data_IF_091085250660
#
_entry.id   IF_091085250660
#
_cell.length_a   1.000
_cell.length_b   1.000
_cell.length_c   1.000
_cell.angle_alpha   90.00
_cell.angle_beta   90.00
_cell.angle_gamma   90.00
#
_symmetry.space_group_name_H-M   'P 1'
#
loop_
_entity.id
_entity.type
_entity.pdbx_description
1 polymer ?
#
# COMPACT_ATOMS: atom_id res chain seq x y z
N UNK A 1 17.01 -18.36 -16.93
CA UNK A 1 16.42 -18.29 -15.55
C UNK A 1 16.77 -17.02 -15.03
N UNK A 2 16.21 -16.15 -14.43
CA UNK A 2 16.54 -14.88 -13.63
C UNK A 2 16.54 -15.03 -12.27
N UNK A 3 16.83 -15.98 -11.30
CA UNK A 3 17.06 -16.16 -10.61
C UNK A 3 17.18 -14.45 -9.48
N UNK A 4 17.74 -13.44 -9.80
CA UNK A 4 17.33 -12.20 -9.91
C UNK A 4 16.24 -11.35 -9.63
N UNK A 5 15.05 -11.55 -10.64
CA UNK A 5 14.00 -11.44 -10.99
C UNK A 5 12.90 -11.88 -9.99
N UNK A 6 13.44 -13.05 -9.76
CA UNK A 6 12.51 -13.81 -8.84
C UNK A 6 12.37 -13.04 -7.28
N UNK A 7 14.12 -13.13 -6.59
CA UNK A 7 14.35 -12.45 -5.67
C UNK A 7 13.74 -10.75 -5.39
N UNK A 8 14.34 -10.02 -6.80
CA UNK A 8 14.33 -8.63 -6.82
C UNK A 8 12.40 -8.39 -6.48
N UNK A 9 11.61 -9.42 -7.13
CA UNK A 9 9.90 -9.39 -7.61
C UNK A 9 9.35 -9.73 -5.92
N UNK A 10 9.79 -10.76 -5.13
CA UNK A 10 9.62 -11.47 -4.05
C UNK A 10 9.93 -9.94 -2.69
N UNK A 11 11.43 -9.28 -2.63
CA UNK A 11 11.59 -8.20 -1.91
C UNK A 11 10.12 -7.23 -2.32
N UNK A 12 10.29 -6.44 -3.63
CA UNK A 12 9.70 -5.65 -3.57
C UNK A 12 8.28 -5.94 -3.11
N UNK A 13 7.58 -7.06 -4.13
CA UNK A 13 6.07 -7.38 -2.98
C UNK A 13 6.39 -7.67 -1.45
N UNK A 14 7.26 -8.10 -1.17
CA UNK A 14 7.26 -7.81 0.27
C UNK A 14 7.41 -6.73 1.05
N UNK A 15 8.33 -5.99 0.39
CA UNK A 15 8.37 -4.83 0.95
C UNK A 15 6.67 -4.19 0.88
N UNK A 16 5.77 -4.34 0.19
CA UNK A 16 4.85 -3.00 -0.07
C UNK A 16 3.75 -4.16 0.49
N UNK A 17 3.59 -5.40 1.00
CA UNK A 17 3.00 -6.28 2.28
C UNK A 17 3.53 -5.80 3.31
N UNK A 18 4.89 -5.71 3.50
CA UNK A 18 4.85 -5.26 5.26
C UNK A 18 4.70 -3.65 5.70
N UNK A 19 5.10 -3.08 4.56
CA UNK A 19 4.08 -1.64 5.12
C UNK A 19 2.77 -1.52 5.03
N UNK A 20 1.75 -2.02 4.60
CA UNK A 20 0.50 -2.35 4.52
C UNK A 20 -0.25 -3.14 5.27
N UNK A 21 0.64 -3.72 5.71
CA UNK A 21 0.47 -4.75 7.40
C UNK A 21 0.86 -4.27 8.99
N UNK A 22 1.94 -3.42 8.65
CA UNK A 22 1.94 -2.31 9.37
C UNK A 22 0.67 -1.47 9.73
N UNK A 23 0.35 -1.05 9.17
CA UNK A 23 -0.75 -0.12 8.81
C UNK A 23 -1.63 -0.79 9.54
N UNK A 24 -2.12 -2.09 9.14
CA UNK A 24 -3.31 -2.83 9.72
C UNK A 24 -2.95 -2.92 10.91
N UNK A 25 -1.73 -3.53 11.28
CA UNK A 25 -1.78 -4.08 13.01
C UNK A 25 -1.55 -2.73 13.94
N UNK A 26 -1.50 -1.35 13.42
CA UNK A 26 -1.66 -0.20 14.14
C UNK A 26 -2.93 0.20 14.51
N UNK A 27 -4.26 -0.32 13.55
CA UNK A 27 -5.46 -0.65 13.81
C UNK A 27 -6.10 -0.46 15.63
N UNK A 28 -5.53 -1.82 16.03
CA UNK A 28 -6.57 -1.64 17.71
C UNK A 28 -5.83 -0.54 18.52
N UNK A 29 -4.37 0.54 18.20
CA UNK A 29 -3.68 1.11 18.69
C UNK A 29 -4.57 2.31 18.78
N UNK A 30 -4.40 2.51 17.53
CA UNK A 30 -5.34 3.70 16.49
C UNK A 30 -6.35 4.05 17.11
N UNK A 31 -7.75 2.69 17.02
CA UNK A 31 -8.93 2.87 17.57
C UNK A 31 -9.30 3.72 19.43
N UNK A 32 -8.46 3.94 20.07
CA UNK A 32 -8.24 4.26 21.03
C UNK A 32 -7.48 5.45 21.08
N UNK A 33 -7.38 6.03 20.18
CA UNK A 33 -6.96 7.78 19.96
C UNK A 33 -7.97 8.70 19.94
N UNK A 34 -8.35 10.18 20.07
CA UNK A 34 -8.59 10.96 19.97
C UNK A 34 -8.58 11.26 18.95
N UNK A 35 -9.05 12.12 18.30
CA UNK A 35 -9.16 12.69 16.96
C UNK A 35 -7.68 13.84 17.08
N UNK A 36 -7.39 14.61 17.61
CA UNK A 36 -6.14 15.28 17.61
C UNK A 36 -4.68 14.03 17.51
N UNK A 37 -4.99 13.21 18.38
CA UNK A 37 -3.53 11.93 18.42
C UNK A 37 -3.60 11.63 17.12
N UNK A 38 -4.60 10.92 16.71
CA UNK A 38 -4.59 10.61 15.22
C UNK A 38 -4.29 11.03 14.64
N UNK A 39 -4.67 12.33 14.45
CA UNK A 39 -4.00 13.50 13.07
C UNK A 39 -2.22 13.55 13.33
N UNK A 40 -1.88 13.41 14.75
CA UNK A 40 -0.29 13.81 14.73
C UNK A 40 0.22 12.47 14.85
N UNK A 41 0.06 10.87 14.47
CA UNK A 41 0.25 9.90 14.48
C UNK A 41 0.34 9.63 13.00
N UNK A 42 -0.64 10.15 12.43
CA UNK A 42 -0.44 9.78 10.79
C UNK A 42 0.43 10.65 10.57
N UNK A 43 1.00 11.60 10.36
CA UNK A 43 2.30 12.26 10.35
C UNK A 43 3.75 10.94 10.18
N UNK A 44 3.86 10.10 10.98
CA UNK A 44 4.65 9.19 10.97
C UNK A 44 5.09 8.61 9.68
N UNK A 45 3.69 8.64 8.56
CA UNK A 45 4.43 7.56 7.40
C UNK A 45 4.51 8.69 6.56
N UNK A 46 4.24 9.90 6.54
CA UNK A 46 5.46 10.73 5.45
C UNK A 46 6.63 11.04 5.59
N UNK A 47 7.74 11.12 5.09
CA UNK A 47 7.85 10.82 3.48
C UNK A 47 7.85 9.22 3.21
N UNK A 48 8.42 8.66 4.43
CA UNK A 48 8.52 7.15 4.15
C UNK A 48 7.69 5.92 3.36
N UNK A 49 6.75 6.29 4.00
CA UNK A 49 5.92 5.25 3.41
C UNK A 49 5.28 5.48 1.94
N UNK A 50 5.23 6.67 1.29
CA UNK A 50 5.16 7.78 0.51
C UNK A 50 5.94 7.04 -0.57
N UNK A 51 7.07 7.25 -0.50
CA UNK A 51 8.00 6.95 -1.18
C UNK A 51 8.34 5.85 -1.42
N UNK A 52 8.52 4.79 -0.01
CA UNK A 52 8.68 3.65 0.36
C UNK A 52 7.79 2.67 -0.87
N UNK A 53 6.52 3.09 -0.28
CA UNK A 53 5.09 2.39 -0.31
C UNK A 53 4.93 2.53 -2.53
N UNK A 54 5.18 3.74 -3.06
CA UNK A 54 5.58 3.99 -4.24
C UNK A 54 6.89 2.96 -5.32
N UNK A 55 7.45 3.17 -5.12
CA UNK A 55 8.67 1.87 -5.18
C UNK A 55 8.45 0.46 -5.53
N UNK A 56 7.87 0.20 -3.77
CA UNK A 56 7.55 -1.18 -3.80
C UNK A 56 6.78 -1.36 -4.18
N UNK A 57 5.23 -0.81 -4.10
CA UNK A 57 3.96 -1.38 -5.08
C UNK A 57 4.02 -1.29 -6.74
N UNK A 58 4.88 0.32 -7.04
CA UNK A 58 5.05 -0.27 -8.50
C UNK A 58 5.78 -0.69 -8.93
N UNK A 59 7.01 -0.95 -8.48
CA UNK A 59 8.31 -1.57 -9.08
C UNK A 59 7.75 -3.39 -8.64
N UNK A 60 7.01 -3.19 -7.80
CA UNK A 60 6.82 -5.05 -7.38
C UNK A 60 5.49 -5.61 -8.87
N UNK A 61 4.42 -4.25 -9.17
CA UNK A 61 3.73 -4.92 -10.20
C UNK A 61 4.49 -5.17 -11.23
N UNK A 62 5.01 -4.03 -11.58
CA UNK A 62 6.34 -4.44 -13.39
C UNK A 62 7.01 -5.49 -12.97
N UNK A 63 7.80 -6.32 -11.78
CA UNK A 63 8.41 -7.34 -11.98
C UNK A 63 8.01 -8.40 -12.10
N UNK A 64 6.61 -8.45 -11.12
CA UNK A 64 5.66 -9.09 -11.10
C UNK A 64 4.70 -9.87 -12.85
N UNK A 65 4.73 -8.65 -13.10
CA UNK A 65 4.16 -8.98 -14.99
C UNK A 65 5.31 -9.03 -15.54
N UNK A 66 6.79 -8.89 -15.57
CA UNK A 66 7.77 -9.41 -16.07
C UNK A 66 8.05 -11.03 -16.10
N UNK A 67 7.64 -11.39 -14.26
CA UNK A 67 8.01 -12.56 -13.97
C UNK A 67 7.10 -13.45 -14.86
N UNK A 68 5.74 -12.54 -14.93
CA UNK A 68 4.57 -13.70 -15.46
C UNK A 68 4.59 -13.77 -17.06
N UNK A 69 5.39 -12.90 -18.05
CA UNK A 69 5.81 -13.07 -19.14
C UNK A 69 6.65 -14.15 -19.31
N UNK A 70 7.67 -14.16 -18.47
CA UNK A 70 8.91 -15.16 -18.44
C UNK A 70 8.52 -16.52 -17.64
N UNK A 71 7.30 -17.03 -17.90
CA UNK A 71 7.04 -18.12 -16.64
C UNK A 71 6.53 -19.05 -17.48
N UNK A 72 7.07 -20.40 -17.15
CA UNK A 72 7.52 -21.50 -18.42
C UNK A 72 5.93 -22.53 -17.62
N UNK A 73 4.83 -22.56 -18.46
CA UNK A 73 3.93 -23.47 -17.80
C UNK A 73 2.50 -22.90 -17.48
N UNK A 74 1.56 -23.70 -17.62
CA UNK A 74 0.30 -23.18 -17.40
C UNK A 74 -0.10 -22.57 -15.89
N UNK A 75 0.68 -23.10 -14.86
CA UNK A 75 0.32 -23.45 -13.93
C UNK A 75 1.30 -21.82 -12.61
N UNK A 76 2.16 -22.19 -13.31
CA UNK A 76 2.69 -21.00 -12.81
C UNK A 76 2.20 -20.01 -13.30
N UNK A 77 1.73 -19.83 -14.27
CA UNK A 77 1.47 -18.63 -15.05
C UNK A 77 -0.05 -17.99 -14.59
N UNK A 78 -0.55 -19.15 -14.27
CA UNK A 78 -1.90 -18.70 -13.43
C UNK A 78 -1.76 -17.85 -11.90
N UNK A 79 -0.61 -18.54 -11.01
CA UNK A 79 -0.26 -18.01 -9.62
C UNK A 79 0.56 -16.97 -10.06
N UNK A 80 1.22 -16.62 -10.91
CA UNK A 80 1.87 -15.21 -11.19
C UNK A 80 0.73 -14.54 -11.60
N UNK A 81 -0.32 -14.58 -12.78
CA UNK A 81 -1.21 -13.61 -12.86
C UNK A 81 -2.20 -13.41 -11.68
N UNK A 82 -2.46 -14.16 -10.72
CA UNK A 82 -3.11 -13.79 -9.89
C UNK A 82 -2.54 -13.52 -8.64
N UNK A 83 -1.13 -13.04 -8.35
CA UNK A 83 -0.20 -12.00 -7.85
C UNK A 83 -0.65 -10.95 -8.14
N UNK A 84 -0.07 -11.09 -9.77
CA UNK A 84 -0.23 -9.58 -9.70
C UNK A 84 -1.68 -8.96 -10.13
N UNK A 85 -3.20 -9.56 -10.14
CA UNK A 85 -4.23 -9.03 -9.90
C UNK A 85 -4.32 -8.58 -8.76
N UNK A 86 -3.84 -9.49 -7.43
CA UNK A 86 -4.17 -8.59 -5.73
C UNK A 86 -3.39 -7.91 -6.06
N UNK A 87 -2.39 -6.97 -6.69
CA UNK A 87 -1.31 -6.11 -6.54
C UNK A 87 -2.18 -4.95 -7.49
N UNK A 88 -2.89 -5.30 -8.50
CA UNK A 88 -3.63 -4.27 -9.28
C UNK A 88 -4.84 -3.82 -8.49
N UNK A 89 -5.51 -4.75 -8.07
CA UNK A 89 -6.76 -4.81 -7.29
C UNK A 89 -6.30 -3.83 -5.93
N UNK A 90 -5.40 -3.89 -5.02
CA UNK A 90 -4.46 -3.51 -3.71
C UNK A 90 -4.02 -1.82 -4.33
N UNK A 91 -3.91 -1.85 -5.55
CA UNK A 91 -3.48 -0.13 -5.77
C UNK A 91 -5.05 0.07 -6.02
N UNK A 92 -5.86 -0.58 -6.70
CA UNK A 92 -7.07 -0.05 -6.87
C UNK A 92 -8.00 0.77 -5.43
N UNK A 93 -7.58 -0.35 -4.37
CA UNK A 93 -8.20 0.35 -3.10
C UNK A 93 -7.45 1.29 -2.79
N UNK A 94 -6.02 2.09 -3.21
CA UNK A 94 -5.75 2.75 -2.97
C UNK A 94 -5.88 4.33 -3.58
N UNK A 95 -5.96 4.26 -4.33
CA UNK A 95 -6.76 5.39 -5.06
C UNK A 95 -8.37 5.58 -4.94
N UNK A 96 -9.07 4.68 -5.21
CA UNK A 96 -10.84 4.80 -4.21
C UNK A 96 -10.79 4.87 -3.15
N UNK A 97 -9.73 4.29 -2.11
CA UNK A 97 -10.05 4.26 -0.37
C UNK A 97 -9.22 5.49 0.50
N UNK A 98 -8.13 5.05 0.04
CA UNK A 98 -6.65 5.91 0.92
C UNK A 98 -6.81 7.02 0.21
N UNK A 99 -6.33 7.34 -0.83
CA UNK A 99 -6.38 8.34 -1.65
C UNK A 99 -6.78 10.06 -1.14
N UNK A 100 -8.03 9.61 -1.52
CA UNK A 100 -9.34 10.39 -1.14
C UNK A 100 -8.83 11.29 -0.32
N UNK A 101 -8.79 10.23 1.30
CA UNK A 101 -8.83 10.32 2.56
C UNK A 101 -7.15 11.18 2.93
N UNK A 102 -6.34 10.99 2.31
CA UNK A 102 -4.59 11.43 2.65
C UNK A 102 -4.92 12.66 2.60
N UNK A 103 -4.98 13.76 1.92
CA UNK A 103 -4.95 15.02 2.05
C UNK A 103 -5.52 15.92 3.22
N UNK A 104 -6.39 15.12 4.17
CA UNK A 104 -6.83 15.37 5.28
C UNK A 104 -5.77 15.56 6.18
N UNK A 105 -5.28 14.07 6.62
CA UNK A 105 -3.88 13.38 7.21
C UNK A 105 -2.87 14.25 7.20
N UNK A 106 -2.59 14.91 6.31
CA UNK A 106 -1.61 15.90 5.96
C UNK A 106 -1.73 17.55 5.45
N UNK A 107 -2.51 17.82 6.29
CA UNK A 107 -3.24 19.19 6.52
C UNK A 107 -2.18 20.04 7.46
N UNK A 108 -0.91 19.42 7.94
CA UNK A 108 -0.51 20.33 9.10
C UNK A 108 0.90 19.44 8.59
N UNK A 109 1.09 18.93 7.44
CA UNK A 109 2.58 18.80 7.30
C UNK A 109 3.04 19.90 6.25
N UNK A 110 4.42 20.06 6.17
CA UNK A 110 5.08 20.85 5.18
C UNK A 110 5.17 19.69 3.86
N UNK A 111 4.75 20.05 2.55
CA UNK A 111 4.39 19.22 1.65
C UNK A 111 5.48 19.69 0.73
N UNK A 112 6.06 19.31 -0.29
CA UNK A 112 7.13 19.44 -1.38
C UNK A 112 6.20 19.43 -2.31
N UNK A 113 6.47 20.35 -3.39
CA UNK A 113 5.41 20.41 -4.35
C UNK A 113 5.21 19.17 -5.10
N UNK A 114 6.05 18.21 -5.65
CA UNK A 114 5.22 17.05 -6.18
C UNK A 114 4.38 16.29 -5.02
N UNK A 115 4.69 16.75 -3.94
CA UNK A 115 3.81 16.12 -2.98
C UNK A 115 2.33 16.33 -2.90
N UNK A 116 2.53 17.98 -2.91
CA UNK A 116 1.32 18.61 -3.26
C UNK A 116 0.15 18.66 -3.82
N UNK A 117 0.95 18.26 -5.23
CA UNK A 117 0.20 17.79 -6.90
C UNK A 117 -0.22 16.37 -6.52
N UNK A 118 0.70 15.65 -5.81
CA UNK A 118 0.18 14.28 -5.33
C UNK A 118 -1.18 13.93 -4.99
N UNK A 119 -0.91 14.49 -4.00
CA UNK A 119 -2.29 14.06 -2.34
C UNK A 119 -3.51 15.44 -3.08
N UNK A 120 -2.99 16.39 -3.62
CA UNK A 120 -4.17 17.41 -4.40
C UNK A 120 -4.80 18.29 -2.86
N UNK A 121 -3.75 18.72 -2.47
CA UNK A 121 -3.34 19.39 -0.81
C UNK A 121 -2.28 20.52 -1.11
N UNK A 122 -2.63 21.88 -0.40
CA UNK A 122 -1.27 22.94 -0.01
C UNK A 122 -0.33 22.17 1.09
N UNK A 123 -0.97 21.03 2.02
CA UNK A 123 -0.40 20.64 3.37
C UNK A 123 -0.56 21.46 4.13
N UNK A 124 -0.41 22.88 4.85
CA UNK A 124 -0.27 23.62 5.71
C UNK A 124 -1.21 24.31 5.29
N UNK A 125 -2.86 24.90 5.26
CA UNK A 125 -3.41 25.71 4.70
C UNK A 125 -4.54 26.18 5.36
N UNK A 126 -3.91 26.13 7.39
CA UNK A 126 -5.22 26.55 7.69
C UNK A 126 -6.59 26.40 8.23
N UNK A 127 -6.82 25.28 7.20
CA UNK A 127 -8.21 24.41 7.27
C UNK A 127 -8.16 23.64 8.64
N UNK A 128 -9.42 23.82 9.15
CA UNK A 128 -9.43 23.45 11.00
C UNK A 128 -9.63 21.87 10.51
N UNK A 129 -9.57 21.28 11.33
CA UNK A 129 -9.60 19.62 11.35
C UNK A 129 -10.83 18.97 11.10
N UNK A 130 -11.53 17.78 10.13
CA UNK A 130 -13.13 17.76 10.24
C UNK A 130 -13.85 17.69 11.23
N UNK A 131 -14.67 17.61 11.54
CA UNK A 131 -15.83 17.78 12.79
C UNK A 131 -15.98 16.10 13.57
N UNK A 132 -16.69 15.74 14.38
CA UNK A 132 -16.61 14.27 15.33
C UNK A 132 -16.82 13.78 14.38
N UNK A 133 -17.82 13.51 13.71
CA UNK A 133 -18.26 12.63 12.87
C UNK A 133 -17.79 12.73 11.73
N UNK A 134 -17.30 13.43 10.88
CA UNK A 134 -16.57 13.73 9.88
C UNK A 134 -15.22 12.44 9.88
N UNK A 135 -14.24 12.95 11.07
CA UNK A 135 -13.47 12.27 10.93
C UNK A 135 -13.12 10.80 11.60
N UNK A 136 -14.13 10.99 12.14
CA UNK A 136 -14.30 8.69 12.36
C UNK A 136 -14.92 8.02 11.26
N UNK A 137 -15.69 8.85 10.43
CA UNK A 137 -15.89 8.11 8.36
C UNK A 137 -15.00 8.22 8.01
N UNK A 138 -13.77 9.43 8.30
CA UNK A 138 -12.77 9.39 7.21
C UNK A 138 -11.49 8.28 7.85
N UNK A 139 -11.27 8.15 9.24
CA UNK A 139 -10.40 7.22 10.13
C UNK A 139 -10.68 5.88 9.67
N UNK A 140 -12.22 5.11 9.54
CA UNK A 140 -12.81 4.00 9.08
C UNK A 140 -12.70 3.80 7.49
N UNK A 141 -12.49 4.56 6.90
CA UNK A 141 -12.65 4.32 5.59
C UNK A 141 -11.09 3.97 5.26
N UNK A 142 -9.76 4.95 5.83
CA UNK A 142 -9.13 4.76 5.41
C UNK A 142 -7.85 3.78 6.01
N UNK A 143 -8.43 2.87 7.63
CA UNK A 143 -8.19 1.82 8.60
C UNK A 143 -8.50 0.56 7.75
N UNK A 144 -9.87 0.74 7.08
CA UNK A 144 -10.14 -0.39 6.46
C UNK A 144 -9.59 -0.70 4.86
N UNK A 145 -8.83 0.41 4.09
CA UNK A 145 -8.48 0.58 3.18
C UNK A 145 -7.01 -0.32 3.60
N UNK A 146 -6.26 0.24 4.21
CA UNK A 146 -5.19 -0.48 4.62
C UNK A 146 -4.82 -2.14 5.34
N UNK A 147 -6.07 -2.25 6.11
CA UNK A 147 -6.81 -3.84 6.35
C UNK A 147 -6.71 -4.97 4.80
N UNK A 148 -7.68 -3.83 4.01
CA UNK A 148 -7.57 -5.13 2.58
C UNK A 148 -6.85 -4.88 1.93
N UNK A 149 -6.06 -3.97 1.45
CA UNK A 149 -4.51 -3.81 1.16
C UNK A 149 -3.29 -4.69 1.57
N UNK A 150 -3.33 -4.83 2.94
CA UNK A 150 -2.68 -5.99 3.63
C UNK A 150 -2.99 -7.16 3.02
N UNK A 151 -4.52 -7.72 3.20
CA UNK A 151 -4.66 -8.61 2.82
C UNK A 151 -4.31 -8.88 1.49
N UNK A 152 -4.46 -8.16 0.10
CA UNK A 152 -4.46 -8.50 -1.13
C UNK A 152 -2.77 -8.26 -1.22
N UNK A 153 -2.04 -7.45 -0.65
CA UNK A 153 -0.29 -7.97 -0.69
C UNK A 153 0.03 -9.13 -0.37
N UNK A 154 -0.75 -9.74 0.91
CA UNK A 154 -0.51 -10.83 1.50
C UNK A 154 -0.81 -12.33 0.08
N UNK A 155 -1.93 -12.35 -0.01
CA UNK A 155 -2.05 -13.02 -1.11
C UNK A 155 -1.21 -13.02 -2.53
N UNK A 156 -1.59 -11.98 -2.40
CA UNK A 156 0.27 -11.27 -4.07
C UNK A 156 1.08 -12.76 -3.74
N UNK A 157 2.14 -12.24 -2.18
CA UNK A 157 3.26 -12.96 -1.86
C UNK A 157 3.03 -14.46 -1.81
N UNK A 158 1.97 -14.80 -1.05
CA UNK A 158 1.83 -16.39 -1.10
C UNK A 158 1.72 -16.78 -2.32
N UNK A 159 0.63 -16.20 -3.47
CA UNK A 159 0.82 -17.12 -4.76
C UNK A 159 1.78 -16.57 -5.50
N UNK A 160 2.95 -15.91 -5.24
CA UNK A 160 4.31 -15.45 -6.24
C UNK A 160 5.63 -16.66 -5.66
N UNK A 161 5.27 -16.94 -4.07
CA UNK A 161 6.26 -17.64 -3.62
C UNK A 161 5.97 -19.31 -4.13
N UNK A 162 4.72 -19.47 -4.04
CA UNK A 162 4.37 -20.74 -4.13
C UNK A 162 4.51 -20.96 -6.11
N UNK A 163 4.45 -20.00 -6.26
CA UNK A 163 5.12 -20.20 -7.93
C UNK A 163 6.41 -20.41 -8.48
N UNK A 164 7.41 -19.97 -7.34
CA UNK A 164 9.05 -19.93 -7.53
C UNK A 164 9.26 -21.02 -6.93
N UNK A 165 8.19 -21.01 -5.99
CA UNK A 165 8.66 -22.73 -4.59
C UNK A 165 8.42 -24.06 -5.82
N UNK A 166 7.64 -24.06 -6.45
CA UNK A 166 6.65 -25.28 -7.14
C UNK A 166 7.77 -25.75 -8.42
N UNK A 167 8.61 -24.55 -9.11
CA UNK A 167 9.58 -24.33 -10.01
C UNK A 167 11.01 -25.10 -9.98
N UNK A 168 11.08 -25.26 -8.46
CA UNK A 168 11.95 -25.50 -7.97
C UNK A 168 11.90 -27.21 -7.24
N UNK A 169 11.19 -27.35 -7.71
CA UNK A 169 10.74 -29.23 -7.12
C UNK A 169 10.42 -30.04 -8.72
#
# INVERSE_FOLDING_TARGET
MYVFLEVLTVILVASAMAMALAHALELPGKLRLGREEYFVVQRIYYPGFTVGGGIAEIGGIIATFALMLTSGGPVHFRLIAGALAALLIMQLVFWVMTQPVNKHWLQEVELSSPAKRFFATEGNDGTPLPSAEEWTALRNRWELSHVLRAVLAMLSLILLTMAIAIRSA
#
